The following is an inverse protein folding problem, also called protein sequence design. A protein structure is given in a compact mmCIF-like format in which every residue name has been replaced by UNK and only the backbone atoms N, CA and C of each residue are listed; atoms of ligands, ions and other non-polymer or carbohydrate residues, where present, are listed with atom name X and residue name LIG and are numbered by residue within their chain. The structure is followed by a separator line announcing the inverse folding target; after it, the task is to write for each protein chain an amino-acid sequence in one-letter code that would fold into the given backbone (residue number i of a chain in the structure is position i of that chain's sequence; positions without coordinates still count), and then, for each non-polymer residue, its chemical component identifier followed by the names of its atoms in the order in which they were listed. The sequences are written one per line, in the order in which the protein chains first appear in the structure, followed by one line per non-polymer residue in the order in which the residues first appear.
data_IF_222018313582
#
_entry.id   IF_222018313582
#
_cell.length_a   1.000
_cell.length_b   1.000
_cell.length_c   1.000
_cell.angle_alpha   90.00
_cell.angle_beta   90.00
_cell.angle_gamma   90.00
#
_symmetry.space_group_name_H-M   'P 1'
#
loop_
_entity.id
_entity.type
_entity.pdbx_description
1 polymer ?
#
# COMPACT_ATOMS: atom_id res chain seq x y z
N UNK A 1 38.37 -12.01 -18.24
CA UNK A 1 37.48 -11.42 -18.15
C UNK A 1 36.36 -12.01 -16.95
N UNK A 2 36.26 -11.19 -15.74
CA UNK A 2 35.31 -11.69 -15.32
C UNK A 2 35.01 -10.39 -13.98
N UNK A 3 35.65 -9.01 -14.16
CA UNK A 3 34.65 -8.05 -13.77
C UNK A 3 33.32 -7.27 -14.09
N UNK A 4 32.86 -7.93 -15.26
CA UNK A 4 32.02 -7.66 -16.19
C UNK A 4 30.49 -8.25 -15.40
N UNK A 5 30.57 -9.69 -15.16
CA UNK A 5 29.36 -10.26 -14.34
C UNK A 5 29.62 -9.88 -13.11
N UNK A 6 30.12 -9.61 -12.49
CA UNK A 6 29.81 -9.18 -11.17
C UNK A 6 28.99 -7.66 -10.54
N UNK A 7 29.44 -6.66 -12.13
CA UNK A 7 29.11 -5.53 -11.93
C UNK A 7 27.82 -5.55 -12.58
N UNK A 8 27.09 -6.68 -13.47
CA UNK A 8 25.53 -7.03 -13.95
C UNK A 8 24.69 -7.30 -12.79
N UNK A 9 25.21 -7.88 -11.84
CA UNK A 9 24.25 -8.96 -10.80
C UNK A 9 24.20 -8.00 -9.57
N UNK A 10 25.17 -6.93 -9.19
CA UNK A 10 25.06 -5.80 -8.24
C UNK A 10 23.76 -5.21 -8.83
N UNK A 11 23.94 -4.99 -10.43
CA UNK A 11 23.06 -3.89 -10.78
C UNK A 11 21.61 -4.35 -10.51
N UNK A 12 21.70 -5.85 -11.30
CA UNK A 12 20.15 -6.45 -11.14
C UNK A 12 19.65 -6.68 -9.29
N UNK A 13 20.39 -6.71 -8.43
CA UNK A 13 20.06 -6.59 -6.90
C UNK A 13 19.61 -5.31 -6.66
N UNK A 14 20.25 -4.17 -7.01
CA UNK A 14 19.85 -3.00 -6.52
C UNK A 14 18.48 -2.73 -7.21
N UNK A 15 18.31 -3.16 -8.90
CA UNK A 15 17.24 -2.98 -9.38
C UNK A 15 15.88 -3.71 -8.39
N UNK A 16 16.01 -4.60 -7.73
CA UNK A 16 15.69 -5.57 -7.39
C UNK A 16 14.88 -5.04 -6.03
N UNK A 17 15.92 -4.44 -5.23
CA UNK A 17 15.28 -3.87 -3.95
C UNK A 17 14.73 -2.07 -4.42
N UNK A 18 14.80 -1.94 -5.04
CA UNK A 18 14.70 -0.76 -5.42
C UNK A 18 13.02 -1.05 -6.36
N UNK A 19 12.54 -2.19 -6.35
CA UNK A 19 11.40 -2.65 -7.16
C UNK A 19 10.29 -2.99 -5.64
N UNK A 20 11.10 -2.79 -4.46
CA UNK A 20 9.66 -2.69 -3.47
C UNK A 20 10.16 -1.89 -2.74
N UNK A 21 10.09 -0.77 -3.19
CA UNK A 21 10.15 0.52 -2.16
C UNK A 21 9.32 1.69 -3.27
N UNK A 22 8.01 1.01 -3.68
CA UNK A 22 7.11 2.31 -4.14
C UNK A 22 6.57 3.55 -3.39
N UNK A 23 7.17 3.45 -2.10
CA UNK A 23 6.35 4.86 -1.61
C UNK A 23 6.66 5.63 -1.57
N UNK A 24 7.88 6.08 -3.12
CA UNK A 24 7.92 6.89 -3.38
C UNK A 24 6.52 7.24 -4.21
N UNK A 25 6.30 6.61 -5.18
CA UNK A 25 4.92 6.71 -5.87
C UNK A 25 3.88 6.52 -4.95
N UNK A 26 3.51 5.57 -4.10
CA UNK A 26 2.30 5.83 -2.81
C UNK A 26 2.39 6.90 -2.36
N UNK A 27 3.33 7.66 -2.28
CA UNK A 27 3.41 9.05 -1.34
C UNK A 27 2.79 10.23 -2.51
N UNK A 28 3.55 9.99 -3.51
CA UNK A 28 3.21 10.95 -4.88
C UNK A 28 1.54 11.66 -4.91
N UNK A 29 0.99 9.88 -5.12
CA UNK A 29 -0.38 9.63 -5.77
C UNK A 29 -1.11 10.43 -4.07
N UNK A 30 -0.64 9.89 -3.03
CA UNK A 30 -1.50 10.58 -1.76
C UNK A 30 -1.77 12.11 -1.37
N UNK A 31 -0.54 12.38 -1.89
CA UNK A 31 -0.27 14.37 -2.09
C UNK A 31 -1.36 14.63 -2.54
N UNK A 32 -1.04 14.49 -3.83
CA UNK A 32 -1.86 14.81 -5.08
C UNK A 32 -3.05 14.69 -5.13
N UNK A 33 -3.89 13.49 -4.16
CA UNK A 33 -5.09 13.08 -4.30
C UNK A 33 -5.54 12.56 -5.76
N UNK A 34 -4.61 11.78 -6.27
CA UNK A 34 -4.51 11.45 -8.04
C UNK A 34 -5.84 10.37 -7.91
N UNK A 35 -6.59 11.31 -8.59
CA UNK A 35 -7.74 10.11 -8.81
C UNK A 35 -8.74 10.00 -7.45
N UNK A 36 -8.67 11.17 -6.90
CA UNK A 36 -9.06 10.83 -5.42
C UNK A 36 -8.87 9.43 -4.49
N UNK A 37 -8.17 9.32 -4.53
CA UNK A 37 -7.10 8.08 -3.70
C UNK A 37 -6.85 8.12 -2.46
N UNK A 38 -6.55 9.72 -2.01
CA UNK A 38 -6.91 9.93 -0.32
C UNK A 38 -7.83 9.96 0.01
N UNK A 39 -8.77 10.92 -0.92
CA UNK A 39 -10.45 10.26 0.05
C UNK A 39 -10.70 9.23 0.22
N UNK A 40 -10.66 8.44 -1.30
CA UNK A 40 -10.76 7.26 -1.01
C UNK A 40 -10.17 6.70 -0.19
N UNK A 41 -9.33 6.35 0.47
CA UNK A 41 -8.82 5.49 1.43
C UNK A 41 -9.09 5.99 2.44
N UNK A 42 -9.46 7.43 3.29
CA UNK A 42 -9.89 7.82 4.35
C UNK A 42 -11.44 6.59 4.57
N UNK A 43 -11.87 7.37 3.47
CA UNK A 43 -13.60 6.51 3.49
C UNK A 43 -13.68 4.76 3.29
N UNK A 44 -12.66 4.13 3.15
CA UNK A 44 -12.38 2.87 3.15
C UNK A 44 -12.31 2.63 4.38
N UNK A 45 -11.24 2.88 5.34
CA UNK A 45 -11.09 2.73 6.52
C UNK A 45 -11.71 3.79 7.88
N UNK A 46 -12.84 4.68 7.37
CA UNK A 46 -13.84 5.15 8.12
C UNK A 46 -14.35 4.52 9.03
N UNK A 47 -15.22 3.09 8.33
CA UNK A 47 -15.90 2.49 9.24
C UNK A 47 -15.26 1.55 9.73
N UNK A 48 -14.30 1.23 9.94
CA UNK A 48 -13.39 0.34 10.89
C UNK A 48 -12.74 0.87 11.81
N UNK A 49 -12.06 2.59 11.93
CA UNK A 49 -12.66 3.16 12.64
C UNK A 49 -12.95 3.84 13.46
N UNK A 50 -14.69 3.68 13.07
CA UNK A 50 -15.56 4.15 14.15
C UNK A 50 -16.40 3.05 14.45
N UNK A 51 -16.08 1.62 14.06
CA UNK A 51 -16.74 0.95 14.54
C UNK A 51 -16.83 0.73 16.21
N UNK A 52 -17.80 0.54 17.14
CA UNK A 52 -17.69 0.06 18.36
C UNK A 52 -16.90 -1.32 18.26
N UNK A 53 -15.43 -1.38 19.28
CA UNK A 53 -14.56 -2.68 18.88
C UNK A 53 -15.07 -3.73 19.40
N UNK A 54 -16.36 -3.71 20.36
CA UNK A 54 -17.17 -5.05 21.08
C UNK A 54 -18.24 -5.99 19.73
N UNK A 55 -17.63 -5.21 18.77
CA UNK A 55 -18.99 -5.53 17.46
C UNK A 55 -17.94 -6.22 16.03
N UNK A 56 -16.97 -6.44 16.12
CA UNK A 56 -16.23 -6.92 14.84
C UNK A 56 -16.11 -8.49 15.56
N UNK A 57 -17.00 -8.95 14.58
CA UNK A 57 -16.93 -10.55 15.20
C UNK A 57 -15.96 -10.89 13.97
N UNK A 58 -15.19 -12.19 14.03
CA UNK A 58 -13.82 -12.64 13.50
C UNK A 58 -13.31 -12.50 11.62
N UNK A 59 -14.71 -12.73 11.44
CA UNK A 59 -15.04 -12.36 9.56
C UNK A 59 -14.82 -10.66 9.32
N UNK A 60 -15.82 -10.20 10.55
CA UNK A 60 -16.06 -8.81 9.74
C UNK A 60 -14.50 -7.42 9.72
N UNK A 61 -13.26 -8.22 9.93
CA UNK A 61 -12.01 -7.58 9.84
C UNK A 61 -11.87 -7.53 8.42
N UNK A 62 -12.68 -7.74 7.56
CA UNK A 62 -12.52 -7.33 6.35
C UNK A 62 -13.98 -7.18 5.23
N UNK A 63 -14.83 -7.10 5.49
CA UNK A 63 -15.88 -6.57 5.48
C UNK A 63 -15.84 -5.05 4.53
N UNK A 64 -15.44 -4.37 5.25
CA UNK A 64 -14.83 -3.13 4.92
C UNK A 64 -14.09 -2.98 3.65
N UNK A 65 -13.71 -3.83 2.99
CA UNK A 65 -12.87 -3.96 1.95
C UNK A 65 -14.34 -4.48 0.67
N UNK A 66 -15.23 -4.83 1.11
CA UNK A 66 -16.51 -4.91 0.37
C UNK A 66 -17.61 -3.19 -0.42
N UNK A 67 -16.86 -2.69 0.02
CA UNK A 67 -17.04 -1.28 0.38
C UNK A 67 -16.74 -0.22 -0.97
N UNK A 68 -17.50 0.52 -2.05
CA UNK A 68 -17.12 0.91 -2.98
C UNK A 68 -15.80 2.08 -2.45
N UNK A 69 -15.65 2.38 -2.10
CA UNK A 69 -14.26 3.33 -1.75
C UNK A 69 -12.90 2.37 -1.40
N UNK A 70 -13.08 1.35 -1.22
CA UNK A 70 -12.36 -0.05 -0.49
C UNK A 70 -11.90 -0.58 -2.18
N UNK A 71 -12.87 -0.59 -3.25
CA UNK A 71 -12.36 -1.59 -4.55
C UNK A 71 -11.88 0.03 -5.56
N UNK A 72 -12.45 0.67 -5.14
CA UNK A 72 -11.53 2.36 -5.83
C UNK A 72 -9.68 2.17 -5.32
N UNK A 73 -9.39 2.31 -4.01
CA UNK A 73 -8.10 2.35 -4.00
C UNK A 73 -7.44 1.11 -4.27
N UNK A 74 -8.21 -0.06 -3.89
CA UNK A 74 -7.80 -1.11 -4.44
C UNK A 74 -7.07 -1.37 -5.70
N UNK A 75 -7.94 -0.86 -6.77
CA UNK A 75 -8.12 -0.63 -8.06
C UNK A 75 -6.58 0.27 -8.60
N UNK A 76 -6.78 1.30 -7.64
CA UNK A 76 -6.07 2.33 -8.12
C UNK A 76 -4.28 2.17 -7.23
N UNK A 77 -4.30 1.49 -6.84
CA UNK A 77 -3.10 1.22 -5.93
C UNK A 77 -2.33 -0.69 -6.64
N UNK A 78 -3.14 -1.19 -7.23
CA UNK A 78 -2.28 -2.63 -7.61
C UNK A 78 -1.67 -2.58 -8.82
N UNK A 79 -1.47 -1.35 -9.47
CA UNK A 79 -0.20 -1.11 -10.32
C UNK A 79 0.87 -1.26 -9.42
N UNK A 80 1.22 -0.94 -8.42
CA UNK A 80 2.48 -0.67 -7.73
C UNK A 80 2.69 -2.33 -7.00
N UNK A 81 4.19 -2.63 -7.32
CA UNK A 81 4.68 -3.83 -7.16
C UNK A 81 4.40 -4.17 -5.73
N UNK A 82 3.67 -5.88 -5.67
CA UNK A 82 3.17 -6.28 -4.55
C UNK A 82 4.54 -6.26 -3.21
N UNK A 83 5.47 -6.54 -3.63
CA UNK A 83 6.55 -6.25 -2.30
C UNK A 83 5.91 -4.85 -1.45
N UNK A 84 5.98 -4.00 -2.02
CA UNK A 84 5.23 -2.60 -1.16
C UNK A 84 4.74 -2.86 -0.28
N UNK A 85 3.63 -3.67 -0.32
CA UNK A 85 2.62 -4.28 0.75
C UNK A 85 3.21 -5.21 1.90
N UNK A 86 4.50 -5.39 1.84
CA UNK A 86 5.35 -6.51 2.59
C UNK A 86 6.17 -5.58 3.49
N UNK A 87 6.97 -4.97 2.93
CA UNK A 87 8.17 -3.66 3.00
C UNK A 87 7.76 -2.99 4.35
N UNK A 88 9.05 -2.22 4.96
CA UNK A 88 8.58 -1.59 6.24
C UNK A 88 8.35 -0.21 5.90
N UNK A 89 7.05 0.70 6.47
CA UNK A 89 6.84 1.80 5.97
C UNK A 89 8.11 2.68 6.56
N UNK A 90 8.31 3.50 5.97
CA UNK A 90 9.59 4.93 6.28
C UNK A 90 8.94 5.56 7.28
N UNK A 91 9.26 5.92 8.68
CA UNK A 91 9.04 6.72 9.32
C UNK A 91 9.33 8.11 9.20
N UNK A 92 8.32 8.41 8.55
CA UNK A 92 7.95 10.07 7.97
C UNK A 92 6.91 10.58 8.26
N UNK A 93 6.65 11.91 7.91
CA UNK A 93 5.60 12.45 8.00
C UNK A 93 4.17 12.24 7.43
N UNK A 94 4.62 11.03 6.64
CA UNK A 94 3.16 10.68 5.87
C UNK A 94 3.05 8.83 6.36
N UNK A 95 4.22 8.54 7.35
CA UNK A 95 3.80 7.47 7.63
C UNK A 95 2.77 6.54 7.80
N UNK A 96 1.89 7.44 8.89
CA UNK A 96 0.71 7.03 8.67
C UNK A 96 -0.76 6.61 7.36
N UNK A 97 -0.12 7.80 6.43
CA UNK A 97 -0.75 7.42 5.38
C UNK A 97 -0.57 6.20 4.42
N UNK A 98 0.90 6.31 4.34
CA UNK A 98 1.40 4.59 3.70
C UNK A 98 0.81 3.23 4.68
N UNK A 99 1.15 3.15 5.79
CA UNK A 99 0.78 2.44 6.44
C UNK A 99 -0.71 1.71 6.18
N UNK A 100 -2.04 2.82 6.21
CA UNK A 100 -3.31 2.87 5.80
C UNK A 100 -2.96 2.20 4.88
N UNK A 101 -2.69 2.72 3.60
CA UNK A 101 -2.87 2.37 2.45
C UNK A 101 -2.21 0.62 2.03
N UNK A 102 -0.93 0.45 2.89
CA UNK A 102 -0.55 -0.64 3.16
C UNK A 102 -1.30 -2.03 3.84
N UNK A 103 -2.21 -1.36 4.48
CA UNK A 103 -3.04 -2.05 5.42
C UNK A 103 -4.22 -2.62 4.47
N UNK A 104 -4.69 -1.53 3.69
CA UNK A 104 -5.78 -1.77 2.90
C UNK A 104 -5.51 -2.33 1.50
N UNK A 105 -4.43 -2.77 1.43
CA UNK A 105 -3.87 -3.74 0.14
C UNK A 105 -3.82 -4.83 0.55
N UNK A 106 -3.18 -5.40 1.67
CA UNK A 106 -3.45 -6.53 2.40
C UNK A 106 -4.16 -7.11 2.63
N UNK A 107 -5.10 -6.51 3.45
CA UNK A 107 -6.76 -7.23 3.65
C UNK A 107 -7.69 -6.95 2.34
N UNK A 108 -7.48 -5.97 1.00
CA UNK A 108 -8.55 -6.26 -0.14
C UNK A 108 -8.29 -6.78 -1.04
N UNK A 109 -6.68 -6.51 -1.79
CA UNK A 109 -6.07 -6.98 -2.38
C UNK A 109 -6.23 -8.39 -3.41
N UNK A 110 -7.67 -9.08 -2.07
CA UNK A 110 -6.99 -10.64 -2.35
C UNK A 110 -7.88 -11.33 -3.83
#
# INVERSE_FOLDING_TARGET
MQLKTTLVAMAAALWGAAACDDFAVLRASLRANENGVSYALIACVTPVLNAPMKWLPSNAATDYCKEDPCKRVVKQLSPLDPCTWKTEVPSDSDGNALAMAQQVMRDCAK
#
